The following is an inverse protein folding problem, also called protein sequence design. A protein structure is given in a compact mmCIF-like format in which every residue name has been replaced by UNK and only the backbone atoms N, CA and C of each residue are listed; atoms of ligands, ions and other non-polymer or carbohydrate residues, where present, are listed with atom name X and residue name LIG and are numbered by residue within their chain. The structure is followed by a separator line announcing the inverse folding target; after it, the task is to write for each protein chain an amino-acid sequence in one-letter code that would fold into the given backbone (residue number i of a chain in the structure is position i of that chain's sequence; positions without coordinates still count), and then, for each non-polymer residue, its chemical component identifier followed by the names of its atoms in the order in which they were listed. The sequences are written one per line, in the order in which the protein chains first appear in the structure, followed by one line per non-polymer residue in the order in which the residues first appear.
data_IF_366375171214
#
_entry.id   IF_366375171214
#
_cell.length_a   1.000
_cell.length_b   1.000
_cell.length_c   1.000
_cell.angle_alpha   90.00
_cell.angle_beta   90.00
_cell.angle_gamma   90.00
#
_symmetry.space_group_name_H-M   'P 1'
#
loop_
_entity.id
_entity.type
_entity.pdbx_description
1 polymer ?
#
# COMPACT_ATOMS: atom_id res chain seq x y z
N UNK A 1 -8.68 4.58 11.00
CA UNK A 1 -7.06 4.25 10.80
C UNK A 1 -6.52 5.85 11.87
N UNK A 2 -5.63 5.82 12.92
CA UNK A 2 -4.51 6.02 13.43
C UNK A 2 -3.81 6.93 11.83
N UNK A 3 -3.60 8.09 12.22
CA UNK A 3 -2.60 8.95 11.82
C UNK A 3 -2.26 8.99 10.25
N UNK A 4 -2.70 9.77 9.63
CA UNK A 4 -1.73 9.61 8.08
C UNK A 4 -0.31 9.74 7.82
N UNK A 5 -0.25 9.17 7.22
CA UNK A 5 1.54 9.22 6.53
C UNK A 5 2.31 10.38 6.76
N UNK A 6 1.57 11.48 6.07
CA UNK A 6 2.18 12.86 5.98
C UNK A 6 2.11 13.34 7.65
N UNK A 7 1.43 13.04 8.33
CA UNK A 7 1.25 13.48 9.83
C UNK A 7 2.13 12.72 10.67
N UNK A 8 2.39 11.50 10.36
CA UNK A 8 3.51 10.69 10.77
C UNK A 8 4.91 11.27 10.93
N UNK A 9 4.82 11.64 9.34
CA UNK A 9 6.47 12.42 8.77
C UNK A 9 6.52 13.68 9.54
N UNK A 10 5.66 14.28 9.44
CA UNK A 10 5.36 16.16 10.00
C UNK A 10 6.05 15.45 11.68
N UNK A 11 5.53 14.96 12.01
CA UNK A 11 5.72 15.05 13.69
C UNK A 11 7.05 14.35 13.77
N UNK A 12 7.36 13.21 13.29
CA UNK A 12 8.69 12.79 13.61
C UNK A 12 9.61 13.90 13.07
N UNK A 13 9.49 14.95 12.20
CA UNK A 13 10.85 15.87 11.72
C UNK A 13 10.69 17.21 12.62
N UNK A 14 9.52 17.35 13.64
CA UNK A 14 9.57 18.34 14.33
C UNK A 14 9.54 17.75 15.46
N UNK A 15 9.00 16.35 16.35
CA UNK A 15 9.19 16.18 17.64
C UNK A 15 10.70 15.88 17.61
N UNK A 16 11.52 15.37 16.86
CA UNK A 16 12.67 14.57 17.33
C UNK A 16 13.87 15.21 16.83
N UNK A 17 14.91 15.57 17.23
CA UNK A 17 15.78 16.35 16.78
C UNK A 17 16.74 15.63 15.55
N UNK A 18 17.07 14.49 16.23
CA UNK A 18 18.19 13.69 15.01
C UNK A 18 17.54 12.98 13.82
N UNK A 19 15.84 13.18 14.28
CA UNK A 19 15.45 12.24 12.77
C UNK A 19 14.26 13.15 11.80
N UNK A 20 15.08 13.58 10.99
CA UNK A 20 14.56 14.32 9.55
C UNK A 20 14.19 13.23 8.44
N UNK A 21 12.99 12.57 8.17
CA UNK A 21 12.96 11.92 7.41
C UNK A 21 12.39 12.30 5.97
N UNK A 22 13.46 11.99 5.20
CA UNK A 22 13.35 11.91 3.49
C UNK A 22 12.26 11.85 2.62
N UNK A 23 11.73 10.28 3.33
CA UNK A 23 10.81 9.39 2.87
C UNK A 23 10.38 8.45 3.91
N UNK A 24 8.62 8.68 4.15
CA UNK A 24 7.86 7.43 4.55
C UNK A 24 7.56 6.49 3.96
N UNK A 25 7.44 5.41 4.23
CA UNK A 25 6.81 4.35 3.52
C UNK A 25 6.27 3.78 4.60
N UNK A 26 5.09 3.97 4.56
CA UNK A 26 3.99 2.44 4.94
C UNK A 26 3.06 1.40 4.60
N UNK A 27 3.48 0.53 4.66
CA UNK A 27 2.46 -0.88 3.97
C UNK A 27 1.61 -1.21 5.20
N UNK A 28 0.77 -1.58 4.61
CA UNK A 28 -0.69 -1.94 4.90
C UNK A 28 -0.71 -3.66 4.47
N UNK A 29 -1.05 -4.46 5.03
CA UNK A 29 -1.44 -5.70 4.47
C UNK A 29 -2.91 -6.05 4.68
N UNK A 30 -3.24 -6.28 3.82
CA UNK A 30 -4.68 -7.31 3.29
C UNK A 30 -5.81 -6.56 2.92
N UNK A 31 -6.63 -6.89 2.18
CA UNK A 31 -7.25 -8.53 3.25
C UNK A 31 -6.41 -9.73 2.31
N UNK A 32 -6.28 -10.27 3.53
CA UNK A 32 -5.68 -12.18 2.68
C UNK A 32 -7.04 -12.57 2.85
N UNK A 33 -7.74 -13.13 1.35
CA UNK A 33 -8.28 -14.23 1.42
C UNK A 33 -8.11 -15.55 1.59
N UNK A 34 -8.46 -16.09 2.09
CA UNK A 34 -8.17 -18.08 1.97
C UNK A 34 -9.22 -18.69 2.24
N UNK A 35 -9.87 -19.82 1.97
CA UNK A 35 -10.75 -20.70 2.14
C UNK A 35 -10.58 -21.13 3.50
N UNK A 36 -11.78 -21.00 4.43
CA UNK A 36 -11.23 -21.34 5.55
C UNK A 36 -11.01 -20.78 6.54
N UNK A 37 -10.33 -18.92 6.11
CA UNK A 37 -9.98 -18.23 7.34
C UNK A 37 -11.00 -16.91 7.07
N UNK A 38 -11.14 -16.43 6.13
CA UNK A 38 -12.24 -15.04 5.88
C UNK A 38 -13.41 -16.04 5.43
N UNK A 39 -14.66 -16.11 6.11
CA UNK A 39 -15.52 -16.24 5.90
C UNK A 39 -16.95 -15.04 5.57
N UNK A 40 -16.24 -13.52 5.00
CA UNK A 40 -16.80 -13.10 4.68
C UNK A 40 -17.41 -13.54 3.24
N UNK A 41 -18.80 -13.36 2.64
CA UNK A 41 -19.30 -13.81 1.96
C UNK A 41 -18.80 -12.75 0.87
N UNK A 42 -17.81 -13.19 -0.03
CA UNK A 42 -16.93 -12.48 -1.07
C UNK A 42 -16.90 -13.24 -2.30
N UNK A 43 -17.09 -12.82 -3.26
CA UNK A 43 -17.00 -14.01 -4.59
C UNK A 43 -15.06 -14.26 -5.12
N UNK A 44 -14.36 -13.80 -4.34
CA UNK A 44 -13.02 -13.93 -4.13
C UNK A 44 -13.13 -15.48 -3.10
N UNK A 45 -13.72 -15.66 -2.39
CA UNK A 45 -13.61 -16.39 -1.69
C UNK A 45 -14.61 -17.73 -2.28
N UNK A 46 -15.21 -17.44 -2.99
CA UNK A 46 -16.61 -18.49 -3.55
C UNK A 46 -15.64 -19.41 -4.92
N UNK A 47 -14.65 -17.91 -5.57
CA UNK A 47 -14.16 -18.89 -6.49
C UNK A 47 -13.00 -19.32 -5.97
N UNK A 48 -12.15 -18.86 -5.31
CA UNK A 48 -11.14 -19.54 -4.93
C UNK A 48 -11.45 -20.79 -3.95
N UNK A 49 -12.80 -21.34 -3.44
CA UNK A 49 -12.94 -22.84 -2.93
C UNK A 49 -13.09 -23.82 -4.20
N UNK A 50 -13.42 -23.21 -5.68
CA UNK A 50 -13.01 -24.04 -6.54
C UNK A 50 -11.71 -24.30 -7.41
N UNK A 51 -10.76 -23.63 -6.46
CA UNK A 51 -9.51 -24.14 -6.80
C UNK A 51 -9.33 -25.52 -6.53
N UNK A 52 -8.54 -26.57 -7.15
CA UNK A 52 -8.32 -27.83 -6.97
C UNK A 52 -7.73 -27.93 -6.28
N UNK A 53 -6.69 -27.70 -6.07
CA UNK A 53 -5.13 -27.56 -5.01
C UNK A 53 -5.60 -26.29 -3.86
N UNK A 54 -5.79 -26.34 -2.62
CA UNK A 54 -6.39 -25.74 -1.35
C UNK A 54 -5.13 -24.63 -1.22
N UNK A 55 -3.80 -25.73 -0.96
CA UNK A 55 -2.60 -24.34 -0.86
C UNK A 55 -2.28 -23.51 -1.95
N UNK A 56 -2.89 -23.09 -2.66
CA UNK A 56 -2.90 -22.51 -4.34
C UNK A 56 -4.40 -21.30 -4.16
N UNK A 57 -5.60 -21.86 -3.12
CA UNK A 57 -6.60 -21.19 -2.97
C UNK A 57 -6.30 -19.72 -1.92
N UNK A 58 -5.71 -19.04 -2.25
CA UNK A 58 -5.08 -17.72 -1.80
C UNK A 58 -4.54 -16.86 -2.60
N UNK A 59 -5.41 -15.24 -1.81
CA UNK A 59 -4.66 -13.89 -2.54
C UNK A 59 -4.62 -13.21 -1.72
N UNK A 60 -3.47 -12.74 -1.60
CA UNK A 60 -2.93 -11.29 -0.52
C UNK A 60 -2.82 -10.15 -1.14
N UNK A 61 -2.93 -8.80 -0.26
CA UNK A 61 -3.14 -7.72 -1.20
C UNK A 61 -2.74 -6.71 0.17
N UNK A 62 -1.75 -5.74 -0.48
CA UNK A 62 -1.52 -4.78 0.38
C UNK A 62 -0.77 -3.78 -0.74
N UNK A 63 -1.48 -2.55 0.14
CA UNK A 63 -0.90 -1.35 -0.19
C UNK A 63 0.33 -0.66 0.30
N UNK A 64 1.11 -0.23 -0.39
CA UNK A 64 2.23 0.57 -0.23
C UNK A 64 1.93 2.08 -0.25
N UNK A 65 2.28 2.75 1.11
CA UNK A 65 1.82 4.23 1.01
C UNK A 65 3.00 4.82 1.03
N UNK A 66 3.18 5.78 0.39
CA UNK A 66 4.44 7.21 0.18
C UNK A 66 4.33 8.21 0.56
N UNK A 67 5.13 8.77 1.04
CA UNK A 67 5.65 10.36 1.44
C UNK A 67 7.02 10.91 1.46
N UNK A 68 7.12 11.69 0.76
CA UNK A 68 8.58 12.08 0.34
C UNK A 68 8.96 13.69 0.83
N UNK A 69 9.71 14.28 1.11
CA UNK A 69 10.57 15.34 1.21
C UNK A 69 10.52 16.48 0.38
N UNK A 70 10.19 17.22 -0.57
CA UNK A 70 10.82 17.87 -1.59
C UNK A 70 11.37 18.80 -1.60
N UNK A 71 11.82 19.94 -0.25
CA UNK A 71 12.05 20.65 -0.16
C UNK A 71 12.72 20.40 1.94
N UNK A 72 13.81 21.40 1.74
CA UNK A 72 13.49 21.54 3.22
C UNK A 72 13.56 23.26 3.37
N UNK A 73 12.09 23.24 4.36
CA UNK A 73 12.42 24.47 5.14
C UNK A 73 13.52 25.26 5.78
N UNK A 74 14.48 26.47 5.74
CA UNK A 74 15.98 26.46 6.55
C UNK A 74 15.48 27.40 7.68
N UNK A 75 15.35 26.91 8.70
CA UNK A 75 15.45 27.46 10.47
C UNK A 75 15.32 28.73 10.29
N UNK A 76 15.19 29.64 11.19
CA UNK A 76 15.28 31.03 11.15
C UNK A 76 15.55 31.17 12.76
N UNK A 77 17.39 32.07 12.85
CA UNK A 77 17.87 31.97 14.18
C UNK A 77 17.41 33.49 14.52
N UNK A 78 16.79 33.61 15.52
CA UNK A 78 16.33 35.33 15.59
C UNK A 78 17.06 35.38 17.13
N UNK A 79 16.79 36.67 17.57
CA UNK A 79 17.79 37.10 19.23
C UNK A 79 16.93 36.40 20.16
N UNK A 80 15.52 36.45 19.94
CA UNK A 80 15.10 35.34 21.34
C UNK A 80 14.46 34.39 20.79
N UNK A 81 14.36 33.74 19.99
CA UNK A 81 13.61 32.26 19.34
C UNK A 81 15.10 31.49 17.97
N UNK A 82 15.53 30.60 18.31
CA UNK A 82 15.76 29.82 17.09
C UNK A 82 14.40 28.65 16.60
N UNK A 83 13.99 28.88 15.28
CA UNK A 83 13.15 27.83 14.66
C UNK A 83 14.17 26.79 13.81
N UNK A 84 14.29 26.21 14.28
CA UNK A 84 14.72 24.25 13.28
C UNK A 84 14.54 24.43 11.65
N UNK A 85 15.96 23.68 10.99
CA UNK A 85 15.05 23.57 9.65
C UNK A 85 14.32 22.46 9.49
N UNK A 86 13.26 22.35 8.75
CA UNK A 86 11.95 21.32 9.05
C UNK A 86 11.96 20.85 7.14
N UNK A 87 11.58 19.41 6.84
CA UNK A 87 11.14 19.29 5.71
C UNK A 87 9.83 19.66 5.13
N UNK A 88 9.72 19.60 4.22
CA UNK A 88 8.25 20.24 3.47
C UNK A 88 8.13 19.08 2.55
N UNK A 89 7.03 18.16 3.35
CA UNK A 89 6.79 16.86 2.07
C UNK A 89 6.06 16.99 1.08
N UNK A 90 5.69 16.46 0.49
CA UNK A 90 4.89 16.66 -0.92
C UNK A 90 3.48 15.58 -0.74
N UNK A 91 2.25 16.40 -0.89
CA UNK A 91 1.09 15.06 -0.62
C UNK A 91 0.82 15.54 -2.33
N UNK A 92 0.29 14.73 -2.92
CA UNK A 92 -0.21 14.71 -4.03
C UNK A 92 -1.83 15.07 -4.37
N UNK A 93 -2.22 16.21 -4.31
CA UNK A 93 -3.40 16.74 -4.37
C UNK A 93 -4.26 16.41 -5.88
N UNK A 94 -3.72 16.24 -7.12
CA UNK A 94 -4.22 15.97 -8.37
C UNK A 94 -5.00 14.28 -8.21
N UNK A 95 -4.08 13.57 -7.15
CA UNK A 95 -5.04 12.40 -7.04
C UNK A 95 -5.82 12.37 -6.33
N UNK A 96 -7.14 12.25 -6.02
CA UNK A 96 -7.99 12.06 -5.21
C UNK A 96 -7.85 11.39 -3.87
N UNK A 97 -7.76 9.89 -4.34
CA UNK A 97 -6.83 8.94 -2.95
C UNK A 97 -5.86 9.21 -2.45
N UNK A 98 -4.88 9.81 -3.51
CA UNK A 98 -3.34 10.35 -2.64
C UNK A 98 -3.59 11.28 -1.88
N UNK A 99 -4.56 12.61 -1.96
CA UNK A 99 -5.01 13.31 -1.67
C UNK A 99 -5.84 13.32 0.12
N UNK A 100 -6.86 12.10 -0.20
CA UNK A 100 -7.21 11.71 1.04
C UNK A 100 -6.52 10.81 2.23
N UNK A 101 -5.56 10.29 1.56
CA UNK A 101 -4.70 9.13 2.16
C UNK A 101 -3.31 10.06 2.89
N UNK A 102 -3.10 11.58 2.48
CA UNK A 102 -2.19 11.99 2.99
C UNK A 102 -0.65 11.42 2.50
N UNK A 103 -0.46 11.32 1.70
CA UNK A 103 0.84 10.75 0.69
C UNK A 103 1.05 11.50 -0.40
N UNK A 104 2.54 11.15 -1.05
CA UNK A 104 2.80 11.31 -2.55
C UNK A 104 2.51 10.89 -3.30
N UNK A 105 2.34 9.32 -2.83
CA UNK A 105 1.82 8.36 -3.90
C UNK A 105 1.53 7.04 -2.91
N UNK A 106 0.73 5.99 -3.46
CA UNK A 106 0.34 4.87 -3.17
C UNK A 106 0.54 3.33 -4.21
N UNK A 107 0.61 2.36 -4.38
CA UNK A 107 0.60 1.12 -4.44
C UNK A 107 0.10 0.06 -4.44
N UNK A 108 -1.55 -0.30 -4.92
CA UNK A 108 -1.94 -1.88 -5.02
C UNK A 108 -1.28 -2.72 -5.10
N UNK A 109 -1.37 -3.80 -4.63
CA UNK A 109 -0.33 -5.01 -5.03
C UNK A 109 -1.42 -6.42 -4.82
N UNK A 110 -1.69 -6.51 -5.55
CA UNK A 110 -2.16 -8.58 -5.20
C UNK A 110 -0.90 -9.46 -5.38
N UNK A 111 -0.87 -10.23 -4.44
CA UNK A 111 -0.16 -11.55 -4.98
C UNK A 111 -0.75 -12.97 -5.08
N UNK A 112 -0.73 -13.60 -6.18
CA UNK A 112 -1.55 -14.90 -6.16
C UNK A 112 -1.51 -15.81 -7.04
N UNK A 113 -1.56 -17.00 -6.25
CA UNK A 113 -1.42 -18.20 -7.35
C UNK A 113 -2.01 -18.54 -8.59
N UNK A 114 -0.85 -19.08 -9.49
CA UNK A 114 -0.99 -19.29 -10.92
C UNK A 114 -2.27 -19.99 -10.83
N UNK A 115 -2.68 -20.99 -10.33
CA UNK A 115 -4.11 -21.69 -9.97
C UNK A 115 -5.56 -20.65 -9.92
N UNK A 116 -5.30 -20.04 -8.71
CA UNK A 116 -6.14 -19.43 -8.45
C UNK A 116 -6.09 -17.75 -9.51
N UNK A 117 -5.44 -17.16 -9.82
CA UNK A 117 -5.49 -16.61 -11.01
C UNK A 117 -6.58 -16.85 -12.15
N UNK A 118 -6.55 -18.25 -12.71
CA UNK A 118 -6.93 -18.36 -13.83
C UNK A 118 -8.36 -18.76 -13.86
N UNK A 119 -8.78 -19.12 -12.09
CA UNK A 119 -9.94 -19.56 -11.66
C UNK A 119 -10.87 -18.40 -11.57
N UNK A 120 -9.82 -16.96 -11.18
CA UNK A 120 -10.86 -15.97 -11.07
C UNK A 120 -11.07 -14.74 -12.64
N UNK A 121 -10.41 -15.25 -13.51
CA UNK A 121 -10.12 -15.31 -14.86
C UNK A 121 -11.22 -15.62 -15.46
N UNK A 122 -11.48 -16.69 -15.42
CA UNK A 122 -12.13 -17.85 -15.97
C UNK A 122 -14.13 -17.86 -15.55
N UNK A 123 -13.46 -17.27 -14.17
CA UNK A 123 -15.12 -16.39 -13.69
C UNK A 123 -15.42 -15.21 -14.13
N UNK A 124 -14.83 -14.41 -14.91
CA UNK A 124 -14.80 -13.38 -15.53
C UNK A 124 -14.66 -11.96 -14.52
N UNK A 125 -13.92 -12.90 -12.88
CA UNK A 125 -13.53 -11.50 -12.01
C UNK A 125 -13.02 -11.08 -11.48
N UNK A 126 -11.80 -11.49 -12.64
CA UNK A 126 -10.38 -10.76 -12.64
C UNK A 126 -10.02 -9.49 -12.77
N UNK A 127 -10.51 -8.80 -13.47
CA UNK A 127 -10.49 -7.38 -14.03
C UNK A 127 -11.42 -6.23 -13.13
N UNK A 128 -12.34 -6.90 -12.29
CA UNK A 128 -12.82 -6.08 -11.05
C UNK A 128 -12.24 -6.40 -9.68
N UNK A 129 -11.60 -7.47 -9.72
CA UNK A 129 -10.90 -7.77 -8.42
C UNK A 129 -9.37 -6.76 -8.62
N UNK A 130 -8.94 -7.08 -9.56
CA UNK A 130 -7.49 -6.66 -10.05
C UNK A 130 -7.49 -5.15 -10.23
N UNK A 131 -8.47 -4.44 -10.88
CA UNK A 131 -8.86 -2.52 -11.03
C UNK A 131 -7.75 -2.00 -10.18
N UNK A 132 -6.30 -1.78 -10.70
CA UNK A 132 -5.72 -0.62 -9.68
C UNK A 132 -4.79 -1.32 -9.01
N UNK A 133 -4.71 -2.64 -8.79
CA UNK A 133 -3.13 -3.33 -8.65
C UNK A 133 -2.25 -3.97 -9.67
N UNK A 134 -0.98 -3.94 -9.06
CA UNK A 134 0.01 -4.59 -9.72
C UNK A 134 -0.18 -6.03 -9.51
N UNK A 135 -0.39 -6.76 -10.04
CA UNK A 135 -0.65 -8.26 -10.00
C UNK A 135 0.32 -9.32 -10.47
N UNK A 136 1.02 -9.65 -9.06
CA UNK A 136 2.14 -10.72 -8.89
C UNK A 136 1.56 -12.23 -8.93
N UNK A 137 1.88 -12.93 -9.86
CA UNK A 137 1.51 -14.49 -10.02
C UNK A 137 2.39 -15.29 -9.60
N UNK A 138 2.11 -16.05 -8.94
CA UNK A 138 2.72 -16.76 -8.32
C UNK A 138 2.87 -17.83 -8.97
N UNK A 139 3.71 -19.01 -9.18
CA UNK A 139 3.93 -20.66 -9.94
C UNK A 139 5.37 -21.20 -9.48
N UNK A 140 5.89 -22.59 -9.14
CA UNK A 140 6.47 -22.81 -8.54
C UNK A 140 7.10 -22.36 -7.79
N UNK A 141 6.87 -21.37 -6.60
CA UNK A 141 7.18 -20.58 -5.84
C UNK A 141 8.23 -19.74 -6.21
N UNK A 142 7.64 -18.92 -7.71
CA UNK A 142 8.35 -17.93 -7.89
C UNK A 142 7.33 -17.05 -8.98
N UNK A 143 7.88 -15.51 -8.61
CA UNK A 143 7.13 -14.97 -9.13
C UNK A 143 7.42 -14.70 -10.80
N UNK A 144 6.14 -15.05 -11.35
CA UNK A 144 6.41 -15.06 -12.91
C UNK A 144 5.68 -13.86 -14.08
N UNK A 145 5.22 -12.79 -13.27
CA UNK A 145 4.56 -11.84 -14.28
C UNK A 145 4.79 -10.61 -13.07
N UNK A 146 5.30 -9.47 -13.47
CA UNK A 146 4.57 -8.08 -13.00
C UNK A 146 3.57 -7.78 -14.35
N UNK A 147 2.45 -7.48 -13.89
CA UNK A 147 1.85 -7.50 -15.01
C UNK A 147 0.93 -5.95 -14.75
#
# INVERSE_FOLDING_TARGET
YTLSPATIAVNLDKDFEPLHPKQLRRVVLGPFYSVGITDNNSTVTEVLAKVRKPQNAWLLTWTIQEVYSKSEKPGRKGLFSSEKTTQEFFINTDDLEAARQGVSSYENHALIPHEAYQALYAAGEAQKIFAGYKVHILSNGQVISDV
#
